data_IF_363152006900
#
_entry.id   IF_363152006900
#
_cell.length_a   1.000
_cell.length_b   1.000
_cell.length_c   1.000
_cell.angle_alpha   90.00
_cell.angle_beta   90.00
_cell.angle_gamma   90.00
#
_symmetry.space_group_name_H-M   'P 1'
#
loop_
_entity.id
_entity.type
_entity.pdbx_description
1 polymer ?
#
# COMPACT_ATOMS: atom_id res chain seq x y z
N UNK A 1 -6.06 4.66 -4.21
CA UNK A 1 -4.57 4.86 -4.30
C UNK A 1 -3.61 4.09 -5.91
N UNK A 2 -3.63 2.51 -5.72
CA UNK A 2 -2.84 1.53 -6.21
C UNK A 2 -3.78 1.46 -8.09
N UNK A 3 -4.83 1.74 -7.78
CA UNK A 3 -5.70 1.65 -9.41
C UNK A 3 -5.46 2.79 -10.24
N UNK A 4 -5.35 4.25 -9.60
CA UNK A 4 -5.23 5.25 -10.09
C UNK A 4 -4.06 6.06 -10.38
N UNK A 5 -3.58 6.81 -9.15
CA UNK A 5 -1.95 7.13 -9.25
C UNK A 5 -1.00 6.36 -9.55
N UNK A 6 -0.49 4.97 -9.29
CA UNK A 6 0.01 4.40 -9.15
C UNK A 6 0.33 3.76 -10.74
N UNK A 7 -0.98 3.69 -11.05
CA UNK A 7 -1.74 3.26 -12.50
C UNK A 7 -0.59 3.88 -13.76
N UNK A 8 -1.54 5.64 -13.85
CA UNK A 8 -0.81 6.36 -14.24
C UNK A 8 0.54 6.44 -14.31
N UNK A 9 1.45 6.61 -12.93
CA UNK A 9 2.81 6.67 -12.94
C UNK A 9 3.52 5.66 -14.03
N UNK A 10 3.37 4.59 -13.72
CA UNK A 10 3.67 3.19 -14.79
C UNK A 10 3.32 3.34 -16.39
N UNK A 11 2.28 4.17 -16.56
CA UNK A 11 2.04 4.43 -18.00
C UNK A 11 3.03 5.31 -18.35
N UNK A 12 3.58 6.75 -17.85
CA UNK A 12 4.24 7.99 -18.11
C UNK A 12 5.08 7.85 -17.59
N UNK A 13 5.84 7.03 -16.71
CA UNK A 13 6.91 7.26 -16.26
C UNK A 13 7.91 6.05 -15.79
N UNK A 14 7.20 4.81 -16.47
CA UNK A 14 8.22 3.82 -16.62
C UNK A 14 8.41 3.07 -17.86
N UNK A 15 9.68 2.30 -18.04
CA UNK A 15 9.94 1.56 -19.18
C UNK A 15 9.05 0.15 -19.37
N UNK A 16 8.46 0.20 -20.54
CA UNK A 16 7.50 -0.73 -20.57
C UNK A 16 7.85 -2.04 -21.27
N UNK A 17 9.18 -2.51 -20.51
CA UNK A 17 9.92 -3.54 -21.71
C UNK A 17 10.20 -4.15 -20.06
N UNK A 18 10.47 -5.84 -19.63
CA UNK A 18 10.77 -6.13 -19.00
C UNK A 18 11.45 -7.71 -19.35
N UNK A 19 12.14 -7.47 -18.93
CA UNK A 19 13.06 -9.36 -19.55
C UNK A 19 12.98 -9.09 -20.87
N UNK A 20 13.11 -8.32 -21.75
CA UNK A 20 12.76 -8.32 -23.27
C UNK A 20 11.81 -8.72 -23.46
N UNK A 21 10.44 -8.42 -22.62
CA UNK A 21 9.20 -8.49 -23.38
C UNK A 21 8.60 -6.97 -22.92
N UNK A 22 7.72 -6.83 -24.21
CA UNK A 22 6.69 -5.30 -23.32
C UNK A 22 5.36 -5.87 -23.10
N UNK A 23 5.81 -4.82 -21.52
CA UNK A 23 4.71 -5.15 -20.65
C UNK A 23 3.56 -3.95 -20.81
N UNK A 24 2.60 -4.27 -20.56
CA UNK A 24 0.99 -3.33 -21.01
C UNK A 24 1.24 -2.88 -19.34
N UNK A 25 1.53 -1.73 -19.01
CA UNK A 25 1.92 -1.19 -17.54
C UNK A 25 0.13 -1.32 -16.46
N UNK A 26 -0.85 -1.58 -17.33
CA UNK A 26 -1.94 -1.54 -16.66
C UNK A 26 -1.48 -3.03 -16.06
N UNK A 27 -0.93 -4.35 -16.70
CA UNK A 27 -1.25 -5.18 -15.90
C UNK A 27 -0.35 -5.69 -14.88
N UNK A 28 0.48 -4.37 -14.49
CA UNK A 28 1.13 -3.89 -13.10
C UNK A 28 -0.09 -4.31 -11.62
N UNK A 29 -1.62 -3.94 -12.19
CA UNK A 29 -2.33 -4.01 -11.25
C UNK A 29 -2.60 -6.01 -10.44
N UNK A 30 -2.28 -6.90 -11.51
CA UNK A 30 -2.08 -8.10 -11.09
C UNK A 30 -1.12 -8.73 -9.89
N UNK A 31 -0.20 -7.64 -9.96
CA UNK A 31 0.76 -7.84 -8.99
C UNK A 31 0.26 -7.81 -7.35
N UNK A 32 -0.66 -6.98 -7.01
CA UNK A 32 -1.79 -6.79 -5.69
C UNK A 32 -2.46 -8.18 -5.88
N UNK A 33 -3.21 -8.70 -6.11
CA UNK A 33 -3.63 -10.13 -6.09
C UNK A 33 -2.69 -11.18 -6.10
N UNK A 34 -1.95 -11.26 -6.77
CA UNK A 34 -0.67 -11.81 -6.76
C UNK A 34 -0.03 -11.85 -5.64
N UNK A 35 0.11 -10.94 -5.21
CA UNK A 35 1.17 -10.61 -3.82
C UNK A 35 0.39 -11.10 -2.22
N UNK A 36 -1.20 -10.65 -2.58
CA UNK A 36 -2.13 -11.56 -1.42
C UNK A 36 -2.10 -12.42 -1.44
N UNK A 37 -2.19 -13.39 -2.59
CA UNK A 37 -2.73 -15.38 -2.11
C UNK A 37 -1.09 -15.30 -2.22
N UNK A 38 0.06 -14.95 -2.51
CA UNK A 38 1.24 -15.48 -1.73
C UNK A 38 1.63 -15.02 -0.66
N UNK A 39 1.61 -13.81 -0.10
CA UNK A 39 1.62 -13.48 0.95
C UNK A 39 1.14 -14.08 2.28
N UNK A 40 -0.08 -14.11 1.61
CA UNK A 40 -1.25 -14.56 2.56
C UNK A 40 -1.05 -15.88 3.50
N UNK A 41 -0.74 -17.28 2.90
CA UNK A 41 -0.33 -18.38 3.65
C UNK A 41 1.31 -18.26 4.46
N UNK A 42 1.96 -17.26 4.00
CA UNK A 42 3.18 -16.90 4.21
C UNK A 42 3.15 -16.01 5.42
N UNK A 43 2.15 -15.05 6.03
CA UNK A 43 1.88 -14.77 7.00
C UNK A 43 1.23 -15.43 7.96
N UNK A 44 0.18 -16.29 7.44
CA UNK A 44 -0.16 -17.10 8.09
C UNK A 44 0.72 -18.01 8.86
N UNK A 45 1.70 -18.34 8.39
CA UNK A 45 2.56 -19.16 8.78
C UNK A 45 3.63 -18.71 9.69
N UNK A 46 3.96 -17.37 9.56
CA UNK A 46 4.90 -16.81 10.71
C UNK A 46 3.86 -16.68 11.55
N UNK A 47 2.58 -15.67 11.48
CA UNK A 47 2.22 -16.15 13.04
C UNK A 47 1.90 -17.31 13.91
N UNK A 48 1.38 -18.15 12.71
CA UNK A 48 1.25 -19.30 13.59
C UNK A 48 2.86 -19.70 14.83
N UNK A 49 3.46 -19.45 13.97
CA UNK A 49 4.59 -20.17 14.38
C UNK A 49 5.26 -19.20 15.89
N UNK A 50 5.25 -17.56 15.89
CA UNK A 50 5.16 -16.93 16.32
C UNK A 50 4.30 -17.05 17.64
N UNK A 51 2.73 -17.43 17.36
CA UNK A 51 1.83 -17.76 18.52
C UNK A 51 2.01 -19.26 18.98
N UNK A 52 2.68 -19.80 18.64
CA UNK A 52 3.37 -21.47 19.01
C UNK A 52 4.52 -21.28 20.06
N UNK A 53 5.15 -20.42 19.70
CA UNK A 53 6.41 -20.10 20.70
C UNK A 53 5.73 -18.79 21.79
N UNK A 54 4.97 -18.29 22.07
CA UNK A 54 4.18 -17.43 22.73
C UNK A 54 5.15 -15.93 22.65
N UNK A 55 5.26 -15.71 21.59
CA UNK A 55 5.51 -14.34 21.06
C UNK A 55 4.74 -13.80 20.11
N UNK A 56 3.54 -13.95 19.69
CA UNK A 56 2.92 -13.66 19.13
C UNK A 56 2.50 -11.90 19.00
N UNK A 57 2.54 -11.24 18.14
CA UNK A 57 2.41 -9.90 17.93
C UNK A 57 1.54 -9.48 18.61
N UNK A 58 0.97 -8.48 19.04
CA UNK A 58 -0.13 -7.54 19.58
C UNK A 58 -0.89 -7.20 18.47
N UNK A 59 -2.26 -7.21 18.08
CA UNK A 59 -2.71 -6.36 17.67
C UNK A 59 -2.47 -5.08 17.24
N UNK A 60 -2.13 -4.21 18.27
CA UNK A 60 -1.89 -2.44 18.01
C UNK A 60 -0.51 -3.19 17.16
N UNK A 61 0.58 -3.91 17.39
CA UNK A 61 1.32 -3.88 16.27
C UNK A 61 1.53 -4.07 15.33
N UNK A 62 0.74 -5.20 15.31
CA UNK A 62 0.14 -6.23 13.56
C UNK A 62 -0.18 -4.72 12.81
N UNK A 63 -0.96 -3.70 13.01
CA UNK A 63 -1.52 -2.85 12.35
C UNK A 63 -0.42 -1.60 12.36
N UNK A 64 -0.08 -1.37 13.48
CA UNK A 64 1.50 -0.45 12.80
C UNK A 64 2.40 -1.16 11.79
N UNK A 65 3.10 -2.15 11.73
CA UNK A 65 3.33 -2.43 10.91
C UNK A 65 2.90 -2.49 9.70
N UNK A 66 1.44 -2.94 9.12
CA UNK A 66 0.95 -2.58 8.19
C UNK A 66 0.72 -1.47 7.79
N UNK A 67 0.91 -0.30 8.13
CA UNK A 67 1.10 1.04 8.05
C UNK A 67 2.18 1.33 7.57
N UNK A 68 3.03 0.51 8.24
CA UNK A 68 4.81 0.69 7.94
C UNK A 68 4.92 0.38 6.57
N UNK A 69 4.57 -0.60 6.22
CA UNK A 69 4.66 -1.56 5.10
C UNK A 69 4.24 -0.42 4.32
N UNK A 70 2.22 0.20 4.06
CA UNK A 70 1.67 0.95 3.30
C UNK A 70 3.22 1.95 3.09
N UNK A 71 3.34 2.84 4.08
CA UNK A 71 4.58 3.76 3.91
C UNK A 71 5.64 3.70 2.92
N UNK A 72 6.34 2.45 3.30
CA UNK A 72 7.59 1.91 2.72
C UNK A 72 7.05 2.04 1.08
N UNK A 73 5.91 1.31 0.17
CA UNK A 73 5.26 1.75 -0.80
C UNK A 73 5.57 2.87 -1.50
N UNK A 74 4.76 3.68 -0.66
CA UNK A 74 5.17 5.12 -1.23
C UNK A 74 6.04 5.78 -1.46
N UNK A 75 7.31 5.65 -0.22
CA UNK A 75 8.14 6.01 -0.58
C UNK A 75 9.25 5.04 -1.74
N UNK A 76 8.99 4.12 -1.80
CA UNK A 76 9.44 3.22 -2.79
C UNK A 76 9.59 3.89 -3.89
N UNK A 77 8.13 4.45 -4.38
CA UNK A 77 7.58 4.62 -5.63
C UNK A 77 8.13 6.28 -5.35
N UNK A 78 8.31 6.84 -4.50
CA UNK A 78 9.02 8.44 -4.45
C UNK A 78 10.65 7.98 -5.33
N UNK A 79 11.27 7.35 -4.28
CA UNK A 79 12.63 7.31 -4.21
C UNK A 79 12.42 6.90 -6.07
N UNK A 80 12.11 5.69 -6.51
CA UNK A 80 12.23 5.24 -8.04
C UNK A 80 12.24 6.83 -8.76
N UNK A 81 11.46 7.44 -8.57
CA UNK A 81 11.55 8.63 -9.33
C UNK A 81 12.97 9.86 -9.21
N UNK A 82 13.20 9.78 -7.67
CA UNK A 82 14.26 10.76 -7.27
C UNK A 82 15.36 10.55 -7.53
N UNK A 83 15.94 9.14 -7.08
CA UNK A 83 17.09 8.38 -7.07
C UNK A 83 17.67 7.96 -8.45
N UNK A 84 16.75 6.95 -9.13
CA UNK A 84 16.65 5.75 -9.81
C UNK A 84 15.81 5.80 -11.23
N UNK A 85 15.21 7.30 -11.88
CA UNK A 85 15.09 7.55 -12.87
C UNK A 85 15.99 7.92 -13.93
N UNK A 86 15.83 7.40 -15.34
CA UNK A 86 17.45 7.89 -15.97
C UNK A 86 16.90 9.51 -16.56
N UNK A 87 17.48 9.42 -17.81
CA UNK A 87 17.54 10.94 -18.32
C UNK A 87 16.67 11.01 -19.07
N UNK A 88 15.68 10.53 -18.94
CA UNK A 88 14.36 10.41 -20.20
C UNK A 88 13.11 10.62 -19.03
N UNK A 89 13.17 10.52 -18.00
CA UNK A 89 12.64 10.35 -16.97
C UNK A 89 11.60 9.41 -16.28
N UNK A 90 12.08 8.08 -16.81
CA UNK A 90 11.72 6.58 -17.03
C UNK A 90 12.41 5.63 -15.74
N UNK A 91 11.39 5.11 -14.99
CA UNK A 91 11.88 4.38 -13.84
C UNK A 91 11.97 3.08 -14.57
N UNK A 92 12.88 1.97 -13.77
CA UNK A 92 12.87 0.42 -14.28
C UNK A 92 11.09 -0.19 -13.60
N UNK A 93 10.60 -0.84 -14.01
CA UNK A 93 9.63 -1.84 -13.74
C UNK A 93 9.32 -1.96 -12.67
N UNK A 94 11.07 -3.16 -12.27
CA UNK A 94 11.28 -3.79 -10.87
C UNK A 94 10.25 -3.29 -9.78
N UNK A 95 10.66 -1.62 -9.80
CA UNK A 95 10.37 -0.56 -8.21
C UNK A 95 8.50 -1.34 -8.33
N UNK A 96 7.88 -1.19 -9.33
CA UNK A 96 6.24 -1.51 -9.37
C UNK A 96 6.49 -2.43 -8.70
N UNK A 97 7.42 -4.10 -8.69
CA UNK A 97 7.16 -5.29 -8.69
C UNK A 97 6.80 -5.05 -6.90
N UNK A 98 7.82 -3.92 -6.12
CA UNK A 98 8.48 -3.87 -4.70
C UNK A 98 7.27 -3.06 -4.22
N UNK A 99 6.60 -2.23 -4.98
CA UNK A 99 5.81 -1.06 -4.20
C UNK A 99 4.47 -1.83 -4.38
N UNK A 100 3.86 -2.85 -5.12
CA UNK A 100 3.13 -3.81 -4.60
C UNK A 100 3.22 -5.08 -3.59
N UNK A 101 4.42 -5.28 -3.66
CA UNK A 101 4.58 -5.88 -2.32
C UNK A 101 4.49 -5.05 -1.44
N UNK A 102 5.28 -3.97 -0.53
CA UNK A 102 5.02 -4.21 0.10
C UNK A 102 2.97 -2.90 0.42
N UNK A 103 2.64 -2.60 -0.25
CA UNK A 103 1.50 -2.45 -0.41
C UNK A 103 0.58 -3.55 0.20
N UNK A 104 0.78 -4.83 -0.66
CA UNK A 104 0.04 -6.48 -0.45
C UNK A 104 0.48 -6.53 0.74
N UNK A 105 1.53 -6.34 1.28
CA UNK A 105 1.80 -6.72 2.83
C UNK A 105 0.87 -6.33 3.48
N UNK A 106 0.92 -4.42 3.57
CA UNK A 106 0.48 -3.38 4.66
C UNK A 106 -0.86 -3.73 4.52
N UNK A 107 -1.69 -4.05 3.09
CA UNK A 107 -3.01 -4.37 3.48
C UNK A 107 -3.37 -5.80 3.77
N UNK A 108 -2.63 -6.87 3.83
CA UNK A 108 -3.03 -8.35 4.45
C UNK A 108 -2.94 -7.76 6.12
N UNK A 109 -2.26 -7.22 6.09
CA UNK A 109 -1.69 -6.66 7.80
C UNK A 109 -3.07 -5.86 8.16
N UNK A 110 -3.67 -4.91 7.53
CA UNK A 110 -4.79 -3.75 8.11
C UNK A 110 -5.92 -4.44 7.89
N UNK A 111 -6.30 -4.98 6.47
CA UNK A 111 -7.87 -5.31 6.31
C UNK A 111 -8.00 -7.10 7.07
N UNK A 112 -6.77 -7.90 6.54
CA UNK A 112 -7.44 -9.81 6.65
C UNK A 112 -7.36 -9.71 8.37
N UNK A 113 -6.19 -8.87 9.26
CA UNK A 113 -6.40 -8.98 10.70
C UNK A 113 -7.57 -7.98 11.07
N UNK A 114 -7.98 -6.83 11.15
CA UNK A 114 -8.58 -6.14 11.29
C UNK A 114 -10.38 -7.16 11.03
N UNK A 115 -11.20 -7.69 10.21
CA UNK A 115 -11.82 -8.58 9.96
C UNK A 115 -11.98 -9.41 11.09
N UNK A 116 -10.70 -10.27 10.95
CA UNK A 116 -10.23 -11.35 12.14
C UNK A 116 -10.11 -11.23 13.55
N UNK A 117 -10.16 -9.60 13.92
CA UNK A 117 -10.33 -9.05 15.25
C UNK A 117 -11.62 -8.71 15.07
N UNK A 118 -12.57 -8.53 14.42
CA UNK A 118 -13.77 -7.70 14.45
C UNK A 118 -14.72 -9.43 14.74
N UNK A 119 -14.74 -10.28 14.04
CA UNK A 119 -15.23 -11.33 13.94
C UNK A 119 -14.87 -12.07 15.42
N UNK A 120 -13.44 -11.97 15.82
CA UNK A 120 -13.47 -12.43 17.48
C UNK A 120 -14.17 -11.84 18.53
N UNK A 121 -13.73 -10.39 18.28
CA UNK A 121 -14.56 -9.62 19.44
C UNK A 121 -16.07 -9.00 19.66
N UNK A 122 -16.95 -9.30 18.41
CA UNK A 122 -17.90 -8.81 18.51
C UNK A 122 -19.10 -10.33 18.50
N UNK A 123 -20.16 -10.06 19.75
CA UNK A 123 -21.17 -10.99 19.41
C UNK A 123 -21.86 -10.68 18.16
N UNK A 124 -22.34 -12.16 18.19
CA UNK A 124 -22.74 -12.26 16.88
C UNK A 124 -24.29 -11.19 16.03
N UNK A 125 -25.03 -11.16 17.28
CA UNK A 125 -26.38 -9.60 17.03
C UNK A 125 -25.81 -8.33 16.67
N UNK A 126 -24.74 -8.04 16.70
CA UNK A 126 -24.09 -7.23 16.08
C UNK A 126 -23.45 -7.14 15.15
N UNK A 127 -23.25 -8.16 14.76
CA UNK A 127 -21.62 -8.35 13.52
C UNK A 127 -22.16 -7.86 12.46
N UNK A 128 -23.22 -7.93 12.02
CA UNK A 128 -23.81 -7.29 10.73
C UNK A 128 -23.70 -5.89 10.72
N UNK A 129 -23.85 -4.63 11.93
CA UNK A 129 -23.94 -3.91 12.04
C UNK A 129 -22.45 -3.37 12.41
N UNK A 130 -21.71 -4.14 13.13
CA UNK A 130 -20.15 -3.57 12.47
C UNK A 130 -19.33 -3.73 11.61
N UNK A 131 -19.72 -4.92 10.60
CA UNK A 131 -19.07 -4.83 9.44
C UNK A 131 -19.80 -4.49 8.36
N UNK A 132 -21.01 -3.62 8.54
CA UNK A 132 -21.52 -2.45 7.95
C UNK A 132 -20.47 -1.28 8.32
N UNK A 133 -20.07 -1.07 9.31
CA UNK A 133 -19.71 0.08 9.58
C UNK A 133 -18.23 0.03 9.27
N UNK A 134 -17.18 -0.69 9.16
CA UNK A 134 -16.01 -1.37 8.54
C UNK A 134 -16.18 -0.92 7.05
N UNK A 135 -17.42 -1.56 5.79
CA UNK A 135 -17.22 -1.23 4.90
C UNK A 135 -17.95 0.35 4.65
N UNK A 136 -18.31 0.79 5.66
CA UNK A 136 -18.57 2.32 4.94
C UNK A 136 -17.14 3.37 4.97
N UNK A 137 -16.88 2.72 6.48
CA UNK A 137 -15.09 3.18 6.26
C UNK A 137 -14.12 3.25 5.45
N UNK A 138 -13.96 1.84 4.78
CA UNK A 138 -13.85 1.45 3.37
C UNK A 138 -14.01 2.62 2.49
N UNK A 139 -14.87 2.27 1.87
CA UNK A 139 -16.21 3.51 1.12
C UNK A 139 -15.18 5.06 1.17
N UNK A 140 -15.36 5.53 2.51
CA UNK A 140 -15.29 6.80 3.14
C UNK A 140 -13.87 7.12 2.54
N UNK A 141 -12.88 6.06 3.00
CA UNK A 141 -11.49 6.01 2.68
C UNK A 141 -11.45 5.79 1.23
N UNK A 142 -11.63 5.40 0.32
CA UNK A 142 -11.66 5.10 -1.33
C UNK A 142 -12.49 6.69 -1.87
N UNK A 143 -13.16 7.68 -1.14
CA UNK A 143 -13.55 8.51 -1.53
C UNK A 143 -12.08 9.45 -1.13
N UNK A 144 -11.77 9.47 -0.02
CA UNK A 144 -10.47 10.36 0.21
C UNK A 144 -9.50 9.58 -0.62
N UNK A 145 -9.17 8.84 -0.76
CA UNK A 145 -8.07 8.08 -1.90
C UNK A 145 -8.49 8.75 -3.33
N UNK A 146 -9.37 8.60 -3.64
CA UNK A 146 -9.72 9.32 -5.44
C UNK A 146 -9.59 10.92 -5.13
N UNK A 147 -9.83 11.94 -4.25
CA UNK A 147 -9.54 12.92 -4.02
C UNK A 147 -8.13 13.57 -3.70
N UNK A 148 -7.61 12.83 -3.02
CA UNK A 148 -6.08 12.49 -3.09
C UNK A 148 -5.24 11.94 -4.78
N UNK A 149 -6.21 11.45 -5.22
CA UNK A 149 -5.47 11.30 -6.55
C UNK A 149 -5.73 12.40 -7.65
N UNK A 150 -6.38 13.22 -7.20
CA UNK A 150 -6.38 14.18 -8.17
C UNK A 150 -5.47 15.08 -8.11
N UNK A 151 -4.65 14.99 -6.91
CA UNK A 151 -2.76 16.02 -6.81
C UNK A 151 -1.78 15.27 -7.75
N UNK A 152 -2.38 14.01 -8.01
CA UNK A 152 -1.21 13.29 -8.97
C UNK A 152 -1.68 13.37 -10.96
N UNK A 153 -3.13 14.06 -10.44
CA UNK A 153 -3.15 14.70 -12.27
C UNK A 153 -2.59 15.64 -12.69
N UNK A 154 -1.51 14.71 -13.97
CA UNK A 154 -1.40 15.72 -15.17
C UNK A 154 -1.79 16.33 -15.83
N UNK A 155 -1.78 17.42 -16.34
CA UNK A 155 -2.92 18.58 -17.06
C UNK A 155 -2.60 18.18 -18.50
N UNK A 156 -3.81 18.19 -19.11
CA UNK A 156 -3.94 17.85 -20.30
C UNK A 156 -2.84 18.13 -21.69
N UNK A 157 -2.43 17.54 -21.77
CA UNK A 157 -1.13 17.76 -23.11
C UNK A 157 0.08 17.42 -22.58
N UNK A 158 0.08 17.05 -21.27
CA UNK A 158 1.48 16.97 -21.06
C UNK A 158 1.86 15.64 -20.74
N UNK A 159 2.89 15.21 -21.74
CA UNK A 159 3.09 13.88 -21.73
C UNK A 159 4.32 13.30 -21.98
N UNK A 160 5.49 14.38 -21.60
CA UNK A 160 6.86 14.26 -21.35
C UNK A 160 6.94 13.56 -19.75
N UNK A 161 7.45 12.47 -19.86
CA UNK A 161 7.92 11.42 -19.05
C UNK A 161 8.72 12.90 -17.58
N UNK A 162 9.64 13.12 -17.81
CA UNK A 162 10.68 14.62 -17.50
C UNK A 162 9.75 15.74 -16.04
N UNK A 163 8.48 15.74 -17.35
CA UNK A 163 7.40 16.86 -16.90
C UNK A 163 6.43 16.33 -15.62
N UNK A 164 6.53 15.13 -15.87
CA UNK A 164 4.96 13.91 -14.95
C UNK A 164 5.61 13.75 -14.05
N UNK A 165 7.03 12.98 -14.03
CA UNK A 165 7.74 12.08 -12.76
C UNK A 165 7.49 13.12 -11.74
N UNK A 166 7.79 14.43 -11.45
CA UNK A 166 8.24 15.55 -10.17
C UNK A 166 6.37 15.64 -9.37
N UNK A 167 5.52 15.49 -10.55
CA UNK A 167 4.34 15.53 -9.77
C UNK A 167 4.02 14.14 -9.14
N UNK A 168 4.05 13.02 -9.59
CA UNK A 168 4.06 11.52 -9.23
C UNK A 168 5.01 11.55 -7.50
N UNK A 169 6.49 11.55 -8.14
CA UNK A 169 7.28 11.34 -7.16
C UNK A 169 6.71 12.53 -5.82
N UNK A 170 6.63 13.68 -5.95
CA UNK A 170 6.04 14.66 -4.90
C UNK A 170 4.83 14.28 -4.26
N UNK A 171 3.62 13.38 -4.37
CA UNK A 171 2.95 13.64 -4.13
C UNK A 171 3.03 11.82 -3.28
N UNK A 172 4.04 11.32 -3.68
CA UNK A 172 3.82 10.19 -3.37
C UNK A 172 4.59 10.18 -2.25
N UNK A 173 5.84 11.00 -1.87
CA UNK A 173 6.27 11.23 -1.09
C UNK A 173 5.96 11.84 0.01
N UNK A 174 4.80 12.91 -0.18
CA UNK A 174 4.04 13.73 0.93
C UNK A 174 3.50 12.43 1.50
N UNK A 175 2.39 11.09 0.71
CA UNK A 175 2.07 10.54 1.18
C UNK A 175 2.66 9.66 2.21
N UNK A 176 3.53 8.95 1.64
CA UNK A 176 4.70 8.00 2.47
C UNK A 176 5.18 8.35 3.69
N UNK A 177 5.33 9.72 3.66
CA UNK A 177 6.02 10.86 5.19
C UNK A 177 4.74 10.96 6.06
N UNK A 178 3.53 11.40 5.42
CA UNK A 178 2.72 11.19 6.59
C UNK A 178 2.05 9.79 6.51
N UNK A 179 1.93 8.82 6.31
CA UNK A 179 1.68 7.69 6.25
C UNK A 179 2.87 6.82 7.48
N UNK A 180 4.37 7.40 7.34
CA UNK A 180 5.15 6.99 8.17
C UNK A 180 5.03 7.73 9.38
N UNK A 181 4.67 8.90 9.67
CA UNK A 181 4.47 9.99 10.76
C UNK A 181 3.14 8.78 11.66
N UNK A 182 1.91 8.47 11.07
CA UNK A 182 0.98 7.43 11.40
C UNK A 182 1.33 6.56 12.10
N UNK A 183 2.39 5.71 11.30
CA UNK A 183 3.16 4.63 11.65
C UNK A 183 3.47 5.05 13.04
N UNK A 184 4.45 5.68 13.01
CA UNK A 184 5.36 6.07 13.92
C UNK A 184 4.28 6.20 15.60
N UNK A 185 3.18 7.55 15.13
CA UNK A 185 2.63 7.76 16.38
C UNK A 185 1.72 6.46 16.93
N UNK A 186 1.35 5.35 15.84
CA UNK A 186 0.50 4.04 16.55
C UNK A 186 1.80 3.25 17.12
N UNK A 187 3.18 3.15 16.80
CA UNK A 187 4.38 2.14 17.33
C UNK A 187 4.57 2.59 18.67
N UNK A 188 4.63 3.87 19.02
CA UNK A 188 4.57 4.60 20.25
C UNK A 188 3.52 4.83 21.06
N UNK A 189 2.49 4.51 20.76
CA UNK A 189 1.27 4.25 21.36
C UNK A 189 1.14 2.45 21.57
N UNK A 190 1.83 1.62 21.04
CA UNK A 190 1.43 0.13 21.42
C UNK A 190 1.83 -0.39 22.64
N UNK A 191 2.70 0.09 23.77
CA UNK A 191 3.35 -0.20 25.14
C UNK A 191 1.81 0.34 25.58
N UNK A 192 0.91 1.71 25.34
CA UNK A 192 0.14 2.08 26.14
C UNK A 192 -1.17 1.35 26.22
N UNK A 193 -1.18 0.85 24.79
CA UNK A 193 -2.64 0.52 24.18
C UNK A 193 -2.56 -1.35 24.86
N UNK A 194 -1.95 -1.51 25.16
CA UNK A 194 -1.29 -3.62 25.31
C UNK A 194 -1.35 -3.05 27.09
N UNK A 195 -1.62 -2.33 28.13
CA UNK A 195 -1.79 -2.16 29.21
C UNK A 195 -3.26 -2.72 29.11
#
# INVERSE_FOLDING_TARGET
>A
QMPTSLNFFAINNMHHEMLGMSVNPISFQALNPFWVVVGSPVLAMIYTRMGSKGRDLTMPLKFTLGMFFCSLGFLTAAASGWWFADEQGLTSPWFMVLIYLFQSLGELMISALGLAMVAALVPQRLMGFILGMWFLTQAMASLLGGYVATFTAVPQGMTDPLQTLPIYTGVFGKIGMATLLIAVVMGLMVPWLNR
#
